data_IF_340379121645
#
_entry.id   IF_340379121645
#
_cell.length_a   1.000
_cell.length_b   1.000
_cell.length_c   1.000
_cell.angle_alpha   90.00
_cell.angle_beta   90.00
_cell.angle_gamma   90.00
#
_symmetry.space_group_name_H-M   'P 1'
#
loop_
_entity.id
_entity.type
_entity.pdbx_description
1 polymer ?
#
# COMPACT_ATOMS: atom_id res chain seq x y z
N UNK A 1 -0.21 25.47 -23.89
CA UNK A 1 1.18 25.12 -24.02
C UNK A 1 1.20 23.37 -23.23
N UNK A 2 1.29 22.49 -24.50
CA UNK A 2 1.53 21.28 -24.78
C UNK A 2 2.83 20.71 -23.94
N UNK A 3 3.26 20.52 -22.44
CA UNK A 3 3.87 19.79 -21.87
C UNK A 3 4.40 18.65 -22.30
N UNK A 4 4.60 17.84 -23.52
CA UNK A 4 4.59 16.62 -23.71
C UNK A 4 5.19 15.37 -22.62
N UNK A 5 3.57 14.75 -22.21
CA UNK A 5 3.16 13.64 -21.69
C UNK A 5 3.52 12.64 -22.41
N UNK A 6 4.29 11.66 -22.26
CA UNK A 6 4.18 10.53 -23.12
C UNK A 6 3.32 9.68 -22.45
N UNK A 7 2.27 9.33 -23.90
CA UNK A 7 1.20 8.55 -23.41
C UNK A 7 1.72 7.32 -23.23
N UNK A 8 0.79 6.53 -22.48
CA UNK A 8 1.83 5.16 -22.06
C UNK A 8 1.14 3.97 -23.11
N UNK A 9 2.10 3.33 -23.79
CA UNK A 9 2.38 2.50 -25.05
C UNK A 9 0.59 1.55 -25.27
N UNK A 10 0.26 1.22 -23.52
CA UNK A 10 -1.48 0.67 -23.59
C UNK A 10 -2.17 1.39 -23.71
N UNK A 11 -2.05 2.74 -23.66
CA UNK A 11 -3.42 3.79 -23.36
C UNK A 11 -3.81 3.95 -25.16
N UNK A 12 -1.99 3.74 -25.97
CA UNK A 12 -2.16 4.08 -27.46
C UNK A 12 -2.96 3.14 -28.41
N UNK A 13 -2.61 2.20 -27.77
CA UNK A 13 -3.01 0.74 -28.35
C UNK A 13 -4.80 0.70 -28.03
N UNK A 14 -5.08 0.94 -27.23
CA UNK A 14 -6.78 1.12 -26.28
C UNK A 14 -7.26 2.05 -27.43
N UNK A 15 -6.32 3.48 -27.74
CA UNK A 15 -7.00 4.66 -28.30
C UNK A 15 -7.19 3.79 -29.71
N UNK A 16 -5.93 3.40 -30.40
CA UNK A 16 -6.46 2.98 -31.76
C UNK A 16 -7.87 1.89 -31.82
N UNK A 17 -7.61 0.75 -30.97
CA UNK A 17 -8.92 -0.08 -31.29
C UNK A 17 -10.14 0.86 -31.06
N UNK A 18 -10.49 2.02 -30.29
CA UNK A 18 -11.73 2.31 -30.20
C UNK A 18 -11.71 3.82 -31.39
N UNK A 19 -10.35 4.36 -32.08
CA UNK A 19 -10.36 5.48 -33.10
C UNK A 19 -10.97 4.67 -34.34
N UNK A 20 -10.75 3.39 -34.24
CA UNK A 20 -10.45 2.08 -35.52
C UNK A 20 -11.86 1.70 -35.39
N UNK A 21 -12.65 1.16 -34.98
CA UNK A 21 -13.78 0.66 -34.30
C UNK A 21 -14.91 1.48 -34.78
N UNK A 22 -14.69 2.71 -33.92
CA UNK A 22 -15.95 3.62 -33.74
C UNK A 22 -15.18 5.38 -33.33
N UNK A 23 -14.80 5.83 -34.88
CA UNK A 23 -13.91 7.48 -34.59
C UNK A 23 -15.42 8.65 -33.67
N UNK A 24 -15.93 8.50 -33.59
CA UNK A 24 -17.27 9.33 -33.27
C UNK A 24 -17.02 9.32 -31.75
N UNK A 25 -17.11 8.08 -30.87
CA UNK A 25 -16.25 7.78 -29.41
C UNK A 25 -14.93 8.07 -29.63
N UNK A 26 -14.28 7.85 -29.90
CA UNK A 26 -12.87 8.29 -29.80
C UNK A 26 -12.76 9.92 -29.75
N UNK A 27 -13.47 10.80 -30.56
CA UNK A 27 -13.68 12.06 -30.56
C UNK A 27 -14.33 12.64 -29.35
N UNK A 28 -14.67 12.01 -28.28
CA UNK A 28 -15.83 12.18 -27.33
C UNK A 28 -14.69 11.91 -25.86
N UNK A 29 -13.43 11.07 -26.56
CA UNK A 29 -13.02 11.02 -24.69
C UNK A 29 -12.25 12.34 -24.57
N UNK A 30 -12.37 12.58 -23.25
CA UNK A 30 -11.63 13.54 -22.46
C UNK A 30 -9.92 13.15 -22.81
N UNK A 31 -8.95 14.55 -22.47
CA UNK A 31 -8.16 13.88 -22.79
C UNK A 31 -7.37 12.89 -21.08
N UNK A 32 -7.81 12.69 -19.93
CA UNK A 32 -7.74 11.52 -19.36
C UNK A 32 -8.03 10.49 -19.85
N UNK A 33 -9.44 10.80 -20.45
CA UNK A 33 -9.93 9.32 -20.78
C UNK A 33 -9.07 9.01 -21.80
N UNK A 34 -7.95 9.40 -22.91
CA UNK A 34 -7.56 8.84 -23.99
C UNK A 34 -5.47 7.73 -23.08
N UNK A 35 -5.54 9.18 -21.42
CA UNK A 35 -4.18 8.62 -21.07
C UNK A 35 -5.04 7.47 -20.41
N UNK A 36 -6.09 6.73 -19.85
CA UNK A 36 -6.38 5.98 -18.98
C UNK A 36 -5.94 4.30 -19.80
N UNK A 37 -5.48 3.77 -19.12
CA UNK A 37 -5.21 2.22 -19.63
C UNK A 37 -5.65 0.70 -18.44
N UNK A 38 -5.46 0.21 -18.74
CA UNK A 38 -5.54 -1.35 -17.37
C UNK A 38 -3.82 -1.65 -17.26
N UNK A 39 -3.39 -0.85 -16.39
CA UNK A 39 -2.40 -2.24 -16.10
C UNK A 39 -1.76 -3.47 -16.58
N UNK A 40 -0.44 -4.02 -17.31
CA UNK A 40 -0.59 -5.06 -17.27
C UNK A 40 0.67 -5.37 -16.09
N UNK A 41 0.41 -5.82 -15.18
CA UNK A 41 1.05 -5.82 -13.82
C UNK A 41 0.48 -6.80 -12.47
N UNK A 42 0.14 -6.75 -11.09
CA UNK A 42 0.01 -7.61 -10.66
C UNK A 42 -1.47 -8.22 -10.64
N UNK A 43 -2.36 -7.32 -10.88
CA UNK A 43 -3.41 -7.87 -11.48
C UNK A 43 -3.64 -8.91 -12.76
N UNK A 44 -2.81 -8.64 -13.79
CA UNK A 44 -2.95 -9.77 -15.08
C UNK A 44 -2.55 -11.14 -14.34
N UNK A 45 -1.34 -10.48 -14.20
CA UNK A 45 -0.20 -11.89 -13.47
C UNK A 45 -1.18 -12.75 -12.58
N UNK A 46 -1.67 -12.02 -11.82
CA UNK A 46 -2.98 -12.69 -10.53
C UNK A 46 -3.93 -13.51 -11.18
N UNK A 47 -4.47 -12.50 -12.23
CA UNK A 47 -5.65 -13.02 -12.84
C UNK A 47 -4.79 -14.48 -13.99
N UNK A 48 -3.77 -14.32 -14.19
CA UNK A 48 -3.33 -15.44 -15.07
C UNK A 48 -2.75 -16.66 -14.15
N UNK A 49 -2.19 -16.42 -13.44
CA UNK A 49 -1.87 -17.33 -11.81
C UNK A 49 -3.09 -17.95 -11.83
N UNK A 50 -4.55 -17.95 -11.06
CA UNK A 50 -5.22 -18.17 -11.02
C UNK A 50 -5.98 -19.32 -12.25
N UNK A 51 -5.62 -18.67 -13.13
CA UNK A 51 -6.21 -20.15 -14.31
C UNK A 51 -4.93 -21.35 -14.49
N UNK A 52 -3.50 -21.01 -14.17
CA UNK A 52 -2.52 -21.56 -14.89
C UNK A 52 -1.66 -22.45 -13.61
N UNK A 53 -1.82 -21.37 -12.19
CA UNK A 53 -0.84 -22.06 -11.06
C UNK A 53 -1.42 -23.17 -10.37
N UNK A 54 -1.27 -24.35 -10.97
CA UNK A 54 -1.84 -25.32 -9.94
C UNK A 54 -1.04 -25.99 -8.84
N UNK A 55 0.16 -25.70 -8.90
CA UNK A 55 0.86 -26.49 -7.44
C UNK A 55 0.53 -24.79 -6.78
N UNK A 56 1.65 -23.73 -6.51
CA UNK A 56 1.05 -22.52 -5.50
C UNK A 56 0.86 -21.29 -6.33
N UNK A 57 -0.45 -20.29 -5.73
CA UNK A 57 -0.31 -19.45 -6.40
C UNK A 57 0.24 -17.64 -4.99
N UNK A 58 1.44 -17.14 -5.29
CA UNK A 58 2.23 -16.53 -4.13
C UNK A 58 1.72 -14.96 -4.83
N UNK A 59 0.63 -14.85 -5.70
CA UNK A 59 0.64 -13.46 -6.31
C UNK A 59 -0.21 -12.56 -5.72
N UNK A 60 -1.27 -12.97 -4.76
CA UNK A 60 -2.22 -12.38 -4.20
C UNK A 60 -1.78 -11.44 -2.77
N UNK A 61 -2.60 -10.01 -2.69
CA UNK A 61 -2.25 -9.42 -1.79
C UNK A 61 -3.27 -9.27 -0.74
N UNK A 62 -3.50 -10.90 -0.36
CA UNK A 62 -4.45 -11.52 0.78
C UNK A 62 -3.56 -12.18 1.52
N UNK A 63 -4.39 -12.83 2.93
CA UNK A 63 -3.74 -13.89 3.65
C UNK A 63 -4.77 -15.23 3.95
N UNK A 64 -3.96 -15.94 2.97
CA UNK A 64 -4.64 -17.42 2.97
C UNK A 64 -4.59 -18.52 4.01
N UNK A 65 -5.37 -19.41 4.30
CA UNK A 65 -4.89 -20.76 4.89
C UNK A 65 -6.08 -21.92 4.44
N UNK A 66 -5.30 -23.20 3.71
CA UNK A 66 -6.16 -24.05 3.07
C UNK A 66 -6.73 -24.06 2.60
N UNK A 67 -6.10 -23.11 1.31
CA UNK A 67 -6.91 -21.98 0.23
C UNK A 67 -8.06 -21.37 -0.17
N UNK A 68 -8.54 -20.92 1.14
CA UNK A 68 -9.26 -20.12 1.80
C UNK A 68 -8.70 -18.80 2.62
N UNK A 69 -9.65 -17.65 2.10
CA UNK A 69 -8.74 -16.30 2.79
C UNK A 69 -9.14 -16.45 4.29
N UNK A 70 -8.02 -15.95 5.14
CA UNK A 70 -7.84 -16.08 6.43
C UNK A 70 -8.97 -15.09 6.89
N UNK A 71 -9.74 -15.04 8.01
CA UNK A 71 -10.66 -14.11 8.93
C UNK A 71 -11.18 -14.13 10.28
N UNK A 72 -11.66 -13.40 10.24
CA UNK A 72 -12.09 -13.02 12.01
C UNK A 72 -13.59 -13.64 12.01
N UNK A 73 -13.38 -14.92 12.65
CA UNK A 73 -14.83 -15.90 12.95
C UNK A 73 -15.59 -15.38 13.76
N UNK A 74 -15.09 -13.78 14.29
CA UNK A 74 -16.77 -12.59 14.78
C UNK A 74 -17.33 -12.02 14.11
N UNK A 75 -16.72 -11.53 13.07
CA UNK A 75 -17.21 -10.75 12.22
C UNK A 75 -18.17 -11.86 10.97
N UNK A 76 -18.09 -12.85 10.98
CA UNK A 76 -18.66 -13.91 10.92
C UNK A 76 -20.26 -14.11 10.93
N UNK A 77 -19.91 -14.30 12.57
CA UNK A 77 -21.42 -14.60 13.56
C UNK A 77 -22.47 -13.30 13.16
N UNK A 78 -21.81 -11.82 13.22
CA UNK A 78 -22.48 -10.68 13.34
C UNK A 78 -23.01 -10.54 11.54
N UNK A 79 -22.71 -11.33 10.54
CA UNK A 79 -23.65 -11.14 9.06
C UNK A 79 -25.06 -11.75 9.12
N UNK A 80 -25.21 -12.55 9.79
CA UNK A 80 -26.29 -13.40 10.24
C UNK A 80 -27.11 -12.67 10.98
N UNK A 81 -27.15 -11.93 12.06
CA UNK A 81 -27.93 -11.17 13.15
C UNK A 81 -27.97 -9.58 12.98
N UNK A 82 -27.63 -9.37 11.50
CA UNK A 82 -27.76 -7.51 10.98
C UNK A 82 -28.98 -6.98 11.22
N UNK A 83 -28.68 -5.82 12.15
CA UNK A 83 -30.73 -4.80 11.71
C UNK A 83 -30.50 -4.62 10.50
N UNK A 84 -31.54 -4.31 10.21
CA UNK A 84 -31.81 -3.91 8.55
C UNK A 84 -31.45 -2.49 8.35
N UNK A 85 -31.38 -1.38 9.43
CA UNK A 85 -30.90 -0.49 9.47
C UNK A 85 -29.59 -0.11 9.70
N UNK A 86 -28.77 -1.34 10.01
CA UNK A 86 -27.15 -1.23 10.22
C UNK A 86 -26.73 -1.79 8.75
N UNK A 87 -26.89 -2.28 7.93
CA UNK A 87 -26.95 -2.68 6.63
C UNK A 87 -27.52 -2.16 5.36
N UNK A 88 -28.44 -1.15 5.29
CA UNK A 88 -29.39 -1.26 3.85
C UNK A 88 -29.44 0.70 4.03
N UNK A 89 -29.16 1.28 5.40
CA UNK A 89 -29.45 2.74 5.35
C UNK A 89 -28.08 2.98 4.49
N UNK A 90 -27.95 4.39 4.13
CA UNK A 90 -27.05 5.60 3.79
C UNK A 90 -26.03 5.79 4.74
N UNK A 91 -24.44 4.90 5.09
CA UNK A 91 -23.94 5.90 5.96
C UNK A 91 -23.57 7.62 5.67
N UNK A 92 -23.25 8.33 6.63
CA UNK A 92 -22.60 9.75 6.24
C UNK A 92 -21.61 9.48 5.39
N UNK A 93 -21.17 10.75 4.66
CA UNK A 93 -20.03 10.71 4.01
C UNK A 93 -19.01 10.74 3.81
N UNK A 94 -18.51 11.48 5.70
CA UNK A 94 -17.33 10.97 6.03
C UNK A 94 -17.13 9.39 7.11
N UNK A 95 -18.19 8.45 7.00
CA UNK A 95 -18.19 7.73 7.98
C UNK A 95 -19.27 7.89 9.06
N UNK A 96 -19.51 6.41 9.95
CA UNK A 96 -20.28 6.48 10.95
C UNK A 96 -19.14 7.50 11.97
N UNK A 97 -20.11 8.07 12.89
CA UNK A 97 -19.04 8.65 14.24
C UNK A 97 -18.40 7.53 15.35
N UNK A 98 -19.41 6.94 15.35
CA UNK A 98 -19.34 5.98 16.39
C UNK A 98 -17.90 4.82 15.80
N UNK A 99 -18.14 4.65 14.40
CA UNK A 99 -16.94 4.04 14.34
C UNK A 99 -15.64 5.19 13.84
N UNK A 100 -15.53 6.09 13.44
CA UNK A 100 -14.65 6.73 13.21
C UNK A 100 -13.84 7.14 14.79
N UNK A 101 -14.90 7.23 15.66
CA UNK A 101 -13.84 7.53 17.27
C UNK A 101 -13.39 6.20 17.69
N UNK A 102 -14.29 5.09 17.53
CA UNK A 102 -13.41 3.76 17.84
C UNK A 102 -12.02 3.75 17.19
N UNK A 103 -12.05 4.07 16.02
CA UNK A 103 -10.89 4.00 15.32
C UNK A 103 -9.30 5.18 15.83
N UNK A 104 -10.15 5.97 16.24
CA UNK A 104 -9.44 6.82 16.54
C UNK A 104 -8.75 6.34 17.69
N UNK A 105 -9.37 5.51 18.70
CA UNK A 105 -8.73 5.20 19.90
C UNK A 105 -8.08 3.97 19.40
N UNK A 106 -8.28 3.36 19.08
CA UNK A 106 -7.58 2.06 18.31
C UNK A 106 -5.87 2.49 17.56
N UNK A 107 -6.07 3.79 16.70
CA UNK A 107 -4.79 4.33 16.22
C UNK A 107 -3.93 4.95 17.54
N UNK A 108 -4.47 5.19 18.47
CA UNK A 108 -4.00 6.25 20.03
C UNK A 108 -3.37 4.69 20.75
N UNK A 109 -4.02 4.38 20.63
CA UNK A 109 -3.51 2.55 21.39
C UNK A 109 -2.56 1.48 19.98
N UNK A 110 -2.53 1.52 19.01
CA UNK A 110 -1.30 1.10 18.40
C UNK A 110 -0.37 1.72 18.29
N UNK A 111 -0.22 3.06 18.69
CA UNK A 111 0.65 4.21 18.42
C UNK A 111 0.59 4.93 19.92
N UNK A 112 1.26 4.75 20.55
CA UNK A 112 1.61 5.27 21.75
C UNK A 112 1.99 7.13 21.51
N UNK A 113 2.82 6.95 20.96
CA UNK A 113 3.53 8.37 20.05
C UNK A 113 2.60 9.45 20.06
N UNK A 114 1.04 9.17 19.80
CA UNK A 114 0.42 9.95 19.03
C UNK A 114 -0.51 10.48 20.51
N UNK A 115 0.00 9.50 22.05
CA UNK A 115 -0.95 10.84 23.22
C UNK A 115 -0.34 11.79 23.38
N UNK A 116 -1.36 12.91 23.40
CA UNK A 116 -1.04 14.31 23.59
C UNK A 116 -0.73 15.18 21.98
N UNK A 117 -0.76 14.66 21.02
CA UNK A 117 -0.93 15.08 19.75
C UNK A 117 -2.02 15.26 19.31
N UNK A 118 -2.07 16.12 18.44
CA UNK A 118 -3.24 16.73 17.90
C UNK A 118 -3.53 16.38 16.47
N UNK A 119 -4.25 15.35 16.41
CA UNK A 119 -4.87 15.07 14.71
C UNK A 119 -6.50 15.03 14.66
N UNK A 120 -6.83 14.56 13.49
CA UNK A 120 -8.07 15.07 12.85
C UNK A 120 -9.15 12.99 13.52
N UNK A 121 -10.57 13.71 13.04
CA UNK A 121 -10.76 12.41 13.73
C UNK A 121 -10.60 11.78 12.30
N UNK A 122 -10.69 10.33 12.01
CA UNK A 122 -10.30 9.32 11.20
C UNK A 122 -11.87 9.59 9.89
N UNK A 123 -11.56 9.80 8.48
CA UNK A 123 -12.99 9.76 7.59
C UNK A 123 -12.60 8.71 7.10
N UNK A 124 -14.04 7.80 6.93
CA UNK A 124 -14.14 6.81 6.08
C UNK A 124 -14.28 6.51 4.67
N UNK A 125 -13.45 6.02 4.05
CA UNK A 125 -12.92 5.30 2.83
C UNK A 125 -13.53 4.03 1.93
N UNK A 126 -13.56 4.05 0.92
CA UNK A 126 -13.60 2.97 0.37
C UNK A 126 -12.40 2.02 0.14
N UNK A 127 -11.89 1.88 1.21
CA UNK A 127 -10.08 1.55 0.88
C UNK A 127 -8.87 2.59 0.75
N UNK A 128 -7.91 2.00 1.14
CA UNK A 128 -6.76 2.79 1.00
C UNK A 128 -6.58 3.82 -0.34
N UNK A 129 -6.83 2.56 -1.65
CA UNK A 129 -6.96 3.33 -2.76
C UNK A 129 -7.86 4.36 -2.84
N UNK A 130 -8.74 4.44 -2.17
CA UNK A 130 -9.63 5.68 -2.58
C UNK A 130 -9.40 6.79 -1.87
N UNK A 131 -8.78 6.54 -0.61
CA UNK A 131 -7.90 7.63 0.76
C UNK A 131 -6.76 7.99 -1.15
N UNK A 132 -5.62 7.71 -0.99
CA UNK A 132 -4.74 8.01 -2.00
C UNK A 132 -5.88 8.88 -3.00
N UNK A 133 -6.45 8.31 -3.85
CA UNK A 133 -7.43 9.20 -4.91
C UNK A 133 -7.96 10.41 -4.65
N UNK A 134 -8.36 10.38 -3.10
CA UNK A 134 -8.77 11.54 -2.63
C UNK A 134 -7.85 12.65 -2.04
N UNK A 135 -6.48 12.14 -1.49
CA UNK A 135 -5.43 13.05 -1.18
C UNK A 135 -4.74 13.77 -2.94
N UNK A 136 -4.45 12.81 -3.64
CA UNK A 136 -4.53 13.05 -5.07
C UNK A 136 -5.18 14.22 -5.99
N UNK A 137 -6.76 14.27 -5.18
CA UNK A 137 -7.48 15.06 -5.24
C UNK A 137 -7.53 16.32 -5.04
N UNK A 138 -7.32 16.08 -3.38
CA UNK A 138 -6.81 17.12 -2.43
C UNK A 138 -5.63 18.39 -2.59
N UNK A 139 -4.68 17.53 -2.93
CA UNK A 139 -3.41 18.16 -2.74
C UNK A 139 -2.31 18.27 -3.74
N UNK A 140 -2.90 17.61 -4.87
CA UNK A 140 -2.01 17.39 -6.07
C UNK A 140 -2.45 18.22 -7.37
N UNK A 141 -2.02 18.96 -7.57
CA UNK A 141 -1.76 19.62 -9.31
C UNK A 141 -0.99 19.25 -10.05
N UNK A 142 -1.33 19.33 -11.61
CA UNK A 142 -0.30 18.79 -12.42
C UNK A 142 0.80 19.80 -12.57
N UNK A 143 2.19 18.68 -13.10
CA UNK A 143 3.33 19.22 -12.45
C UNK A 143 3.97 19.34 -11.08
N UNK A 144 3.42 18.89 -9.87
CA UNK A 144 3.44 19.12 -8.41
C UNK A 144 4.47 17.71 -8.81
N UNK A 145 5.32 18.24 -7.97
CA UNK A 145 6.28 16.99 -7.25
C UNK A 145 6.09 15.58 -6.33
N UNK A 146 6.39 14.26 -6.35
CA UNK A 146 5.55 13.00 -6.05
C UNK A 146 7.46 12.50 -5.62
N UNK A 147 7.85 12.34 -4.15
CA UNK A 147 8.65 11.74 -3.94
C UNK A 147 8.32 10.29 -3.94
N UNK A 148 8.65 9.28 -4.36
CA UNK A 148 8.75 7.82 -3.82
C UNK A 148 9.99 7.25 -4.13
N UNK A 149 10.10 5.41 -3.08
CA UNK A 149 11.01 4.80 -3.28
C UNK A 149 10.53 4.51 -4.72
N UNK A 150 11.74 4.05 -5.09
CA UNK A 150 12.31 2.83 -6.47
C UNK A 150 11.38 1.93 -6.38
N UNK A 151 10.99 1.14 -4.60
CA UNK A 151 10.67 -0.01 -4.46
C UNK A 151 8.91 0.48 -3.92
N UNK A 152 7.91 0.67 -5.02
CA UNK A 152 6.86 0.60 -4.49
C UNK A 152 5.71 0.42 -4.89
N UNK A 153 4.46 0.28 -4.87
CA UNK A 153 3.01 0.45 -5.27
C UNK A 153 2.75 0.51 -6.45
N UNK A 154 3.15 -0.38 -7.73
CA UNK A 154 2.63 0.42 -9.20
C UNK A 154 1.57 1.53 -9.38
N UNK A 155 0.29 0.86 -8.84
CA UNK A 155 -0.77 1.87 -8.47
C UNK A 155 -0.71 3.58 -7.87
N UNK A 156 0.49 3.56 -7.66
CA UNK A 156 0.50 5.07 -6.95
C UNK A 156 0.77 5.85 -8.31
N UNK A 157 1.37 5.48 -9.53
CA UNK A 157 2.02 6.41 -10.80
C UNK A 157 0.33 6.31 -11.49
N UNK A 158 -0.53 5.39 -11.42
CA UNK A 158 -1.68 5.47 -11.73
C UNK A 158 -2.90 6.82 -11.41
N UNK A 159 -2.68 6.52 -10.48
CA UNK A 159 -3.06 7.18 -8.81
C UNK A 159 -2.76 9.21 -9.57
N UNK A 160 -1.25 9.61 -9.05
CA UNK A 160 -1.20 10.32 -9.16
C UNK A 160 -0.53 10.90 -10.48
N UNK A 161 0.31 10.00 -11.11
CA UNK A 161 1.03 10.10 -12.43
C UNK A 161 -0.14 10.60 -13.26
N UNK A 162 -0.74 9.45 -14.02
CA UNK A 162 -1.66 9.94 -15.17
C UNK A 162 -3.21 10.50 -14.85
N UNK A 163 -3.61 10.11 -13.51
CA UNK A 163 -4.87 11.18 -13.22
C UNK A 163 -4.30 12.56 -13.21
N UNK A 164 -3.46 12.99 -12.48
CA UNK A 164 -3.40 14.04 -11.78
C UNK A 164 -1.72 14.75 -12.31
N UNK A 165 -1.30 14.09 -13.35
CA UNK A 165 0.04 14.47 -13.62
C UNK A 165 1.11 14.77 -12.97
N UNK A 166 0.82 14.51 -11.82
CA UNK A 166 2.17 14.44 -10.74
C UNK A 166 3.80 14.33 -11.61
N UNK A 167 5.21 15.54 -11.29
CA UNK A 167 6.32 14.91 -11.42
C UNK A 167 6.93 13.56 -10.23
N UNK A 168 6.77 12.39 -10.96
CA UNK A 168 7.24 11.53 -9.98
C UNK A 168 8.43 11.49 -10.21
N UNK A 169 9.14 11.66 -8.84
CA UNK A 169 10.67 11.01 -8.25
C UNK A 169 10.86 10.39 -7.68
N UNK A 170 11.76 9.33 -8.12
CA UNK A 170 12.21 8.23 -6.93
C UNK A 170 13.81 8.18 -6.69
N UNK A 171 13.97 7.90 -5.55
CA UNK A 171 15.13 7.41 -4.62
C UNK A 171 15.17 5.97 -4.31
N UNK A 172 16.50 5.89 -4.55
CA UNK A 172 16.84 3.99 -3.62
C UNK A 172 16.16 3.89 -2.05
N UNK A 173 15.36 2.44 -2.20
CA UNK A 173 15.11 2.44 -0.83
C UNK A 173 15.90 1.91 0.26
N UNK A 174 17.04 0.83 -0.48
CA UNK A 174 17.75 0.17 -0.09
C UNK A 174 19.45 0.72 -0.67
N UNK A 175 20.39 0.00 0.23
CA UNK A 175 21.93 0.71 -0.19
C UNK A 175 22.17 -0.77 -0.72
N UNK A 176 23.10 -1.23 -1.40
CA UNK A 176 24.13 -1.89 -1.66
C UNK A 176 24.06 -3.32 -0.54
N UNK A 177 24.17 -3.27 0.80
CA UNK A 177 24.47 -3.87 1.37
C UNK A 177 22.71 -4.55 2.42
N UNK A 178 22.12 -3.62 1.80
CA UNK A 178 20.59 -4.03 2.25
C UNK A 178 19.74 -2.96 3.65
N UNK A 179 20.67 -2.21 3.45
CA UNK A 179 20.21 -1.24 5.29
C UNK A 179 19.34 0.11 4.52
N UNK A 180 18.16 0.22 4.60
CA UNK A 180 17.29 1.64 4.31
C UNK A 180 18.53 2.75 4.08
N UNK A 181 18.33 3.13 2.65
CA UNK A 181 18.96 4.32 2.47
C UNK A 181 18.57 5.43 2.86
N UNK A 182 18.11 6.00 4.02
CA UNK A 182 17.69 7.62 4.52
C UNK A 182 18.48 8.91 3.77
N UNK A 183 20.11 8.43 3.62
CA UNK A 183 20.44 9.77 2.93
C UNK A 183 19.91 9.93 1.44
N UNK A 184 19.46 8.55 0.63
CA UNK A 184 19.20 9.03 -0.34
C UNK A 184 17.92 10.01 -0.36
N UNK A 185 17.12 9.22 0.97
CA UNK A 185 15.60 9.87 0.76
C UNK A 185 15.70 11.55 1.22
N UNK A 186 16.66 11.49 2.25
CA UNK A 186 17.71 13.11 2.77
C UNK A 186 17.92 14.17 1.54
N UNK A 187 18.73 13.58 0.47
CA UNK A 187 19.44 14.56 -0.02
C UNK A 187 18.36 14.02 -1.40
N UNK A 188 17.50 13.67 -1.93
CA UNK A 188 17.06 13.62 -3.13
C UNK A 188 15.19 14.47 -2.28
N UNK A 189 15.12 14.47 -1.19
CA UNK A 189 13.99 15.52 -0.56
C UNK A 189 14.86 17.17 -0.64
N UNK A 190 16.09 17.49 -0.34
CA UNK A 190 16.53 18.79 -0.11
C UNK A 190 16.97 18.94 -1.68
N UNK A 191 16.82 18.34 -2.77
CA UNK A 191 17.57 18.57 -3.78
C UNK A 191 16.10 19.68 -4.32
N UNK A 192 14.85 19.00 -3.60
CA UNK A 192 13.53 20.16 -4.69
C UNK A 192 13.22 20.43 -3.41
N UNK A 193 14.03 20.91 -2.36
CA UNK A 193 13.26 21.87 -1.62
C UNK A 193 12.91 23.92 -2.03
N UNK A 194 13.52 24.04 -2.80
CA UNK A 194 12.75 25.54 -3.69
C UNK A 194 11.85 25.01 -3.97
N UNK A 195 10.75 23.94 -4.34
CA UNK A 195 9.71 24.10 -4.89
C UNK A 195 8.26 24.16 -3.62
N UNK A 196 7.82 25.33 -4.31
CA UNK A 196 6.61 25.33 -3.46
C UNK A 196 5.97 24.55 -2.73
N UNK A 197 5.85 23.24 -2.68
CA UNK A 197 4.87 21.96 -2.72
C UNK A 197 6.13 20.83 -2.78
N UNK A 198 5.55 19.68 -1.57
CA UNK A 198 6.57 18.43 -2.26
C UNK A 198 5.34 17.29 -1.56
N UNK A 199 4.75 16.71 -2.48
CA UNK A 199 4.75 15.59 -1.99
C UNK A 199 5.35 14.16 -1.70
N UNK A 200 5.32 13.82 -0.43
CA UNK A 200 5.53 12.26 -0.26
C UNK A 200 5.27 11.24 0.41
N UNK A 201 5.27 10.09 -0.35
CA UNK A 201 4.66 8.97 -0.06
C UNK A 201 5.37 8.02 0.51
N UNK A 202 5.43 7.72 2.20
CA UNK A 202 5.64 6.31 2.98
C UNK A 202 5.36 5.42 2.75
N UNK A 203 5.48 4.27 2.29
CA UNK A 203 4.88 2.65 2.66
C UNK A 203 5.00 1.97 2.96
N UNK A 204 5.25 1.88 4.62
CA UNK A 204 5.48 0.83 5.46
C UNK A 204 4.57 -0.10 6.22
N UNK A 205 4.79 -1.48 6.40
CA UNK A 205 5.20 -2.25 5.80
C UNK A 205 5.37 -1.94 4.13
N UNK A 206 5.99 -2.22 3.32
CA UNK A 206 6.26 -1.92 2.28
C UNK A 206 5.95 -2.99 1.45
N UNK A 207 5.38 -2.31 0.47
CA UNK A 207 4.71 -3.19 -0.78
C UNK A 207 5.62 -2.68 -1.80
N UNK A 208 6.53 -3.36 -2.72
CA UNK A 208 6.60 -4.98 -2.49
C UNK A 208 7.44 -6.11 -1.86
N UNK A 209 8.49 -5.01 -0.83
CA UNK A 209 9.67 -5.72 -0.31
C UNK A 209 8.96 -6.42 0.61
N UNK A 210 8.05 -6.38 1.43
CA UNK A 210 7.66 -6.31 2.96
C UNK A 210 8.70 -5.64 4.27
N UNK A 211 9.35 -4.84 4.15
CA UNK A 211 10.53 -3.92 4.85
C UNK A 211 9.44 -2.82 5.84
N UNK A 212 10.09 -2.76 6.70
CA UNK A 212 9.74 -1.78 7.75
C UNK A 212 10.97 -1.02 8.38
N UNK A 213 11.20 0.52 8.48
CA UNK A 213 12.21 0.87 9.28
C UNK A 213 12.19 -0.05 10.70
N UNK A 214 13.36 0.14 10.66
CA UNK A 214 13.76 0.07 12.26
C UNK A 214 14.12 1.42 13.05
N UNK A 215 13.82 1.74 14.42
CA UNK A 215 13.72 2.85 15.38
C UNK A 215 14.16 4.14 14.69
N UNK A 216 15.64 3.89 14.65
CA UNK A 216 17.18 4.85 14.31
C UNK A 216 16.61 4.81 12.16
N UNK A 217 16.06 4.48 11.50
CA UNK A 217 15.94 5.04 10.31
C UNK A 217 14.32 5.63 10.79
N UNK A 218 13.50 5.10 11.12
CA UNK A 218 12.58 5.64 11.27
C UNK A 218 12.42 7.31 11.62
N UNK A 219 13.89 7.67 12.49
CA UNK A 219 14.17 8.74 13.06
C UNK A 219 14.61 9.61 12.03
N UNK A 220 15.75 8.87 11.18
CA UNK A 220 16.02 9.62 10.29
C UNK A 220 15.63 10.10 8.98
N UNK A 221 14.53 9.12 8.93
CA UNK A 221 13.56 9.82 7.79
C UNK A 221 12.55 10.57 8.57
N UNK A 222 12.35 11.09 9.44
CA UNK A 222 11.67 12.20 10.15
C UNK A 222 12.60 13.69 10.26
N UNK A 223 13.90 13.34 10.42
CA UNK A 223 14.89 14.33 10.46
C UNK A 223 15.01 14.54 9.16
N UNK A 224 15.11 13.91 8.16
CA UNK A 224 15.32 14.24 6.71
C UNK A 224 14.28 15.67 6.54
N UNK A 225 12.48 15.25 6.79
CA UNK A 225 11.37 15.55 6.64
C UNK A 225 11.43 16.92 7.07
N UNK A 226 12.10 17.55 8.47
CA UNK A 226 12.19 18.24 9.54
C UNK A 226 13.33 19.57 8.46
N UNK A 227 14.16 18.96 8.37
CA UNK A 227 15.17 19.11 8.03
C UNK A 227 14.57 20.30 6.29
N UNK A 228 13.75 19.37 5.55
CA UNK A 228 13.26 20.05 4.13
C UNK A 228 12.37 20.85 4.50
N UNK A 229 11.75 20.99 5.54
CA UNK A 229 10.40 21.83 6.09
C UNK A 229 11.20 23.01 6.87
N UNK A 230 12.22 23.18 7.13
CA UNK A 230 12.88 24.42 7.60
C UNK A 230 13.65 25.21 7.04
N UNK A 231 13.88 23.94 5.67
CA UNK A 231 14.78 25.02 4.64
C UNK A 231 13.39 25.43 3.58
N UNK A 232 12.10 25.40 3.99
CA UNK A 232 11.11 25.81 3.31
C UNK A 232 9.89 25.69 2.20
N UNK A 233 10.46 24.18 2.34
CA UNK A 233 9.55 23.60 1.83
C UNK A 233 8.15 23.02 2.32
N UNK A 234 6.87 23.13 1.74
CA UNK A 234 5.51 22.55 2.45
C UNK A 234 5.39 20.97 2.00
N UNK A 235 5.32 20.51 2.73
CA UNK A 235 5.08 18.96 2.84
C UNK A 235 3.87 18.64 2.81
N UNK A 236 3.66 17.63 1.92
CA UNK A 236 2.47 16.93 2.47
C UNK A 236 2.85 15.32 2.42
N UNK A 237 3.08 14.52 4.24
CA UNK A 237 3.58 13.48 4.20
C UNK A 237 2.85 12.44 4.11
N UNK A 238 2.02 11.73 3.14
CA UNK A 238 1.28 10.29 3.14
C UNK A 238 1.88 8.87 3.78
N UNK A 239 1.20 8.91 4.47
CA UNK A 239 2.27 7.77 4.97
C UNK A 239 1.22 6.38 4.90
N UNK A 240 0.55 5.54 3.92
CA UNK A 240 0.52 4.57 3.73
C UNK A 240 0.56 3.19 4.36
N UNK A 241 -0.27 3.33 5.35
CA UNK A 241 0.17 2.02 6.28
C UNK A 241 -0.90 0.92 6.12
N UNK A 242 -1.07 0.74 4.57
CA UNK A 242 -1.92 -0.30 4.22
C UNK A 242 -1.46 -2.09 5.04
N UNK A 243 -0.64 -2.15 5.81
CA UNK A 243 0.05 -3.73 5.72
C UNK A 243 0.67 -3.35 7.48
N UNK A 244 0.22 -2.55 8.28
CA UNK A 244 0.27 -1.40 9.18
C UNK A 244 0.32 -2.82 10.73
N UNK A 245 0.64 -2.81 11.45
CA UNK A 245 0.22 -3.88 12.33
C UNK A 245 1.04 -5.82 11.61
N UNK A 246 1.69 -5.60 10.93
CA UNK A 246 2.28 -6.78 10.19
C UNK A 246 3.77 -7.10 10.30
N UNK A 247 4.41 -6.62 11.88
CA UNK A 247 5.46 -6.64 11.98
C UNK A 247 6.05 -7.26 12.51
N UNK A 248 7.47 -8.16 12.17
CA UNK A 248 7.45 -10.29 12.75
C UNK A 248 9.13 -10.04 13.35
N UNK A 249 9.63 -8.90 13.56
CA UNK A 249 10.83 -8.46 14.48
C UNK A 249 10.80 -7.92 15.56
N UNK A 250 11.44 -7.97 16.03
CA UNK A 250 11.49 -7.06 17.39
C UNK A 250 12.17 -5.60 17.08
N UNK A 251 13.21 -5.40 15.97
CA UNK A 251 14.06 -4.40 16.27
C UNK A 251 12.94 -3.26 15.50
N UNK A 252 12.26 -4.08 14.54
CA UNK A 252 11.34 -2.96 14.15
C UNK A 252 10.63 -2.30 14.61
N UNK A 253 10.44 -0.57 14.05
CA UNK A 253 9.22 0.28 14.99
C UNK A 253 8.05 0.22 14.35
N UNK A 254 7.57 -0.34 15.51
CA UNK A 254 5.91 -0.83 15.60
C UNK A 254 4.94 -0.04 15.48
N UNK A 255 5.32 1.47 15.90
CA UNK A 255 4.31 2.25 15.07
C UNK A 255 4.12 2.71 13.43
N UNK A 256 3.20 3.47 13.04
CA UNK A 256 2.93 4.35 12.16
C UNK A 256 4.24 5.59 11.99
N UNK A 257 4.54 5.80 10.91
CA UNK A 257 5.37 6.89 10.60
C UNK A 257 4.66 8.18 10.73
N UNK A 258 3.56 7.90 10.81
CA UNK A 258 2.82 9.18 11.32
C UNK A 258 3.14 9.87 12.54
N UNK A 259 3.03 8.41 13.25
CA UNK A 259 3.61 9.26 14.94
C UNK A 259 4.50 9.94 15.15
N UNK A 260 5.28 10.20 14.23
CA UNK A 260 6.82 10.77 14.72
C UNK A 260 6.67 12.03 14.01
N UNK A 261 5.70 12.05 12.60
CA UNK A 261 5.40 13.41 12.11
C UNK A 261 4.69 14.54 12.20
N UNK A 262 3.77 13.69 13.45
CA UNK A 262 2.44 14.07 13.73
C UNK A 262 2.65 15.73 14.78
N UNK A 263 1.86 16.78 13.71
CA UNK A 263 2.00 18.25 14.96
C UNK A 263 3.46 18.65 14.95
N UNK A 264 4.70 18.05 14.22
CA UNK A 264 6.02 18.29 14.55
C UNK A 264 6.48 20.04 14.00
N UNK A 265 5.77 20.57 12.84
CA UNK A 265 6.50 21.37 11.86
C UNK A 265 5.10 21.99 11.30
N UNK A 266 5.03 23.51 11.40
CA UNK A 266 3.56 24.31 10.06
C UNK A 266 3.75 23.86 8.96
N UNK A 267 5.16 23.69 8.73
CA UNK A 267 4.90 22.90 6.58
C UNK A 267 4.82 21.96 6.32
N UNK A 268 4.29 20.76 7.61
CA UNK A 268 4.47 19.53 7.00
C UNK A 268 2.85 19.21 7.95
N UNK A 269 2.54 19.03 6.43
CA UNK A 269 1.06 18.45 6.86
C UNK A 269 1.16 16.68 6.45
N UNK A 270 0.66 15.84 7.85
CA UNK A 270 1.04 14.82 7.93
C UNK A 270 -0.21 13.78 7.79
N UNK A 271 -0.34 12.88 6.85
CA UNK A 271 -1.61 12.23 6.09
C UNK A 271 -1.45 10.71 6.82
N UNK A 272 -2.06 10.42 7.55
CA UNK A 272 -2.49 8.79 7.74
C UNK A 272 -3.15 8.25 6.77
N UNK A 273 -3.08 7.21 5.68
CA UNK A 273 -3.96 6.30 4.72
C UNK A 273 -3.91 4.94 5.42
N UNK A 274 -4.72 4.56 6.50
CA UNK A 274 -4.78 3.20 7.03
C UNK A 274 -6.17 2.71 7.02
N UNK A 275 -6.10 1.29 7.21
CA UNK A 275 -7.69 0.80 7.02
C UNK A 275 -7.42 -1.00 7.50
N UNK A 276 -8.94 -1.25 8.03
CA UNK A 276 -9.21 -2.28 8.44
C UNK A 276 -9.03 -3.35 7.00
N UNK A 277 -8.61 -3.33 5.78
CA UNK A 277 -8.58 -4.15 4.76
C UNK A 277 -7.32 -5.14 4.56
N UNK A 278 -6.63 -5.20 5.60
CA UNK A 278 -5.51 -6.36 5.90
C UNK A 278 -4.77 -6.96 6.91
N UNK A 279 -5.36 -5.54 8.10
CA UNK A 279 -5.20 -5.55 9.69
C UNK A 279 -6.41 -6.60 10.31
N UNK A 280 -7.31 -6.42 9.34
CA UNK A 280 -8.36 -7.27 9.91
C UNK A 280 -9.08 -8.64 8.90
N UNK A 281 -8.03 -8.57 8.14
CA UNK A 281 -8.71 -9.41 7.28
C UNK A 281 -10.16 -9.20 6.20
N UNK A 282 -10.07 -8.22 5.94
CA UNK A 282 -11.47 -7.61 4.95
C UNK A 282 -11.20 -7.25 3.81
N UNK A 283 -10.60 -7.90 3.17
CA UNK A 283 -10.06 -7.50 1.92
C UNK A 283 -11.59 -7.09 1.00
N UNK A 284 -12.39 -7.79 1.14
CA UNK A 284 -13.61 -7.27 0.35
C UNK A 284 -14.38 -6.09 1.09
N UNK A 285 -14.49 -5.55 2.22
CA UNK A 285 -14.99 -4.76 3.30
C UNK A 285 -14.65 -3.15 2.47
N UNK A 286 -13.78 -3.52 1.76
CA UNK A 286 -13.24 -1.48 1.12
C UNK A 286 -13.54 -0.84 2.25
N UNK A 287 -12.81 -1.05 3.45
CA UNK A 287 -12.82 -0.08 4.56
C UNK A 287 -11.57 0.80 4.94
N UNK A 288 -11.45 1.45 4.85
CA UNK A 288 -9.70 2.93 4.79
C UNK A 288 -10.03 3.71 5.30
N UNK A 289 -9.17 4.54 6.10
CA UNK A 289 -9.14 5.51 6.51
C UNK A 289 -8.35 6.78 6.14
N UNK A 290 -8.84 8.29 6.10
CA UNK A 290 -7.67 9.29 5.94
C UNK A 290 -7.80 10.16 7.55
N UNK A 291 -6.17 10.39 7.97
CA UNK A 291 -6.18 11.31 9.39
C UNK A 291 -5.53 12.29 9.46
N UNK A 292 -5.08 13.33 9.92
CA UNK A 292 -4.47 14.71 9.46
C UNK A 292 -3.96 15.12 10.81
N UNK A 293 -2.45 15.48 10.87
CA UNK A 293 -2.21 15.94 11.49
C UNK A 293 -1.40 17.21 11.18
N UNK A 294 -1.57 18.20 12.26
CA UNK A 294 -0.99 19.63 11.74
C UNK A 294 -0.38 20.48 13.07
N UNK A 295 0.88 21.33 12.62
CA UNK A 295 1.09 22.14 13.77
C UNK A 295 1.14 23.40 13.52
N UNK A 296 1.17 24.17 14.48
CA UNK A 296 1.27 25.95 14.50
C UNK A 296 -0.66 26.22 14.15
N UNK A 297 -0.87 27.46 14.42
CA UNK A 297 -2.44 27.99 14.15
C UNK A 297 -3.44 27.46 15.80
N UNK A 298 -3.87 28.71 16.16
CA UNK A 298 -4.95 29.03 17.11
C UNK A 298 -5.96 28.03 17.46
N UNK A 299 -6.40 27.51 16.17
CA UNK A 299 -8.10 26.79 16.68
C UNK A 299 -7.83 25.27 15.13
N UNK A 300 -6.37 24.66 15.89
CA UNK A 300 -6.55 23.14 15.18
C UNK A 300 -7.57 22.30 15.12
N UNK A 301 -8.70 22.30 15.32
CA UNK A 301 -9.74 21.96 15.49
C UNK A 301 -10.82 22.36 14.48
N UNK A 302 -10.97 23.37 14.29
CA UNK A 302 -11.59 24.37 13.04
C UNK A 302 -11.15 24.09 11.85
N UNK A 303 -9.67 23.98 11.50
CA UNK A 303 -9.17 23.60 10.39
C UNK A 303 -9.27 22.08 9.72
N UNK A 304 -9.42 20.85 11.19
CA UNK A 304 -9.54 19.64 11.07
C UNK A 304 -11.09 19.70 10.51
N UNK A 305 -12.14 20.50 11.07
CA UNK A 305 -13.64 20.36 10.68
C UNK A 305 -13.90 20.09 9.14
N UNK A 306 -12.81 21.75 8.74
CA UNK A 306 -12.84 22.14 7.41
C UNK A 306 -12.15 21.32 6.13
N UNK A 307 -11.31 20.57 6.63
CA UNK A 307 -10.67 19.05 5.67
C UNK A 307 -11.64 18.45 6.03
N UNK A 308 -12.06 17.93 7.00
CA UNK A 308 -13.39 16.87 6.65
C UNK A 308 -14.18 17.32 5.68
N UNK A 309 -14.86 18.84 5.70
CA UNK A 309 -16.27 19.23 5.23
C UNK A 309 -15.41 18.79 3.05
N UNK A 310 -14.27 19.48 3.18
CA UNK A 310 -13.52 18.55 1.69
C UNK A 310 -13.24 17.84 1.38
N UNK A 311 -12.74 16.92 2.22
CA UNK A 311 -13.08 15.40 2.05
C UNK A 311 -14.22 14.57 1.81
N UNK A 312 -15.18 15.08 2.98
CA UNK A 312 -16.54 14.83 2.44
C UNK A 312 -17.44 15.23 0.97
N UNK A 313 -16.94 16.63 0.62
CA UNK A 313 -17.04 16.83 -0.52
C UNK A 313 -16.56 15.99 -1.63
N UNK A 314 -15.26 15.44 -1.30
CA UNK A 314 -15.00 14.34 -2.80
C UNK A 314 -15.64 13.20 -2.43
N UNK A 315 -15.58 12.49 -1.38
CA UNK A 315 -16.31 11.27 -1.36
C UNK A 315 -17.87 11.34 -1.76
N UNK A 316 -18.38 12.82 -1.31
CA UNK A 316 -20.33 12.64 -2.45
C UNK A 316 -20.25 13.23 -3.44
N UNK A 317 -18.74 13.53 -4.39
CA UNK A 317 -19.04 14.08 -5.22
C UNK A 317 -18.79 12.12 -6.37
N UNK A 318 -18.00 11.06 -5.93
CA UNK A 318 -16.95 10.39 -6.22
C UNK A 318 -18.08 9.18 -5.93
N UNK A 319 -18.35 8.47 -4.90
CA UNK A 319 -18.99 7.45 -4.16
C UNK A 319 -20.15 7.46 -3.54
N UNK A 320 -20.49 8.60 -3.41
CA UNK A 320 -21.62 9.25 -2.15
C UNK A 320 -21.02 8.99 -0.85
N UNK A 321 -21.13 8.19 -0.76
CA UNK A 321 -20.48 7.39 0.75
C UNK A 321 -20.30 5.74 0.79
N UNK A 322 -19.29 5.28 1.91
CA UNK A 322 -18.92 4.06 1.88
C UNK A 322 -20.21 3.07 2.57
N UNK A 323 -19.49 1.88 2.32
CA UNK A 323 -20.60 1.05 2.56
C UNK A 323 -20.92 0.92 4.08
N UNK A 324 -22.37 0.95 4.37
CA UNK A 324 -22.70 1.17 5.23
C UNK A 324 -22.79 -0.08 6.13
N UNK A 325 -23.21 -1.20 5.80
CA UNK A 325 -22.70 -2.89 6.20
C UNK A 325 -21.37 -2.89 6.66
N UNK A 326 -20.76 -2.62 5.70
CA UNK A 326 -18.98 -3.11 6.17
C UNK A 326 -18.34 -2.33 7.25
N UNK A 327 -18.82 -1.11 7.55
CA UNK A 327 -18.62 0.10 8.89
C UNK A 327 -19.35 -0.86 9.95
N UNK A 328 -20.75 -0.94 10.25
CA UNK A 328 -21.06 -1.77 11.00
C UNK A 328 -20.65 -2.57 11.25
N UNK A 329 -20.06 -3.89 10.50
CA UNK A 329 -19.80 -4.73 10.94
C UNK A 329 -18.30 -5.14 11.36
N UNK A 330 -17.48 -4.19 10.99
CA UNK A 330 -16.22 -3.44 11.90
C UNK A 330 -16.50 -3.15 13.34
N UNK A 331 -17.34 -2.02 13.04
CA UNK A 331 -17.85 -1.55 14.78
C UNK A 331 -17.81 -2.82 15.10
N UNK A 332 -18.98 -3.74 14.96
CA UNK A 332 -19.23 -5.10 16.11
C UNK A 332 -18.06 -6.21 16.69
N UNK A 333 -17.50 -5.90 15.39
CA UNK A 333 -16.81 -7.05 15.51
C UNK A 333 -15.27 -6.24 16.61
N UNK A 334 -14.46 -4.98 16.37
CA UNK A 334 -13.92 -4.39 17.67
C UNK A 334 -14.21 -4.34 18.70
N UNK A 335 -15.74 -3.99 19.18
CA UNK A 335 -16.66 -4.10 20.10
C UNK A 335 -16.89 -5.14 21.10
N UNK A 336 -16.05 -6.73 19.96
CA UNK A 336 -16.73 -8.13 20.54
C UNK A 336 -15.90 -8.60 21.56
N UNK A 337 -15.74 -9.10 22.48
CA UNK A 337 -14.95 -9.98 23.09
C UNK A 337 -14.66 -11.41 22.18
N UNK A 338 -13.26 -11.11 22.37
CA UNK A 338 -12.74 -12.26 21.76
C UNK A 338 -11.47 -11.37 20.50
N UNK A 339 -12.04 -10.18 19.59
CA UNK A 339 -11.54 -9.80 18.40
C UNK A 339 -10.28 -9.85 18.82
N UNK A 340 -9.23 -9.25 19.61
CA UNK A 340 -7.65 -9.03 19.49
C UNK A 340 -7.28 -10.34 19.63
N UNK A 341 -7.93 -11.72 20.31
CA UNK A 341 -7.43 -12.71 20.52
C UNK A 341 -7.53 -13.60 18.66
N UNK A 342 -8.59 -13.17 18.09
CA UNK A 342 -8.55 -13.28 16.56
C UNK A 342 -7.55 -12.88 15.85
N UNK A 343 -7.74 -11.77 16.19
CA UNK A 343 -6.30 -11.13 15.16
C UNK A 343 -4.80 -11.56 15.72
N UNK A 344 -4.86 -11.93 16.86
CA UNK A 344 -3.38 -12.55 17.28
C UNK A 344 -3.33 -13.90 16.91
N UNK A 345 -4.05 -14.32 17.11
CA UNK A 345 -3.59 -16.08 16.06
C UNK A 345 -3.68 -15.83 14.59
N UNK A 346 -4.08 -15.18 13.94
CA UNK A 346 -4.00 -15.17 12.54
C UNK A 346 -2.49 -14.33 12.50
N UNK A 347 -2.19 -13.31 13.25
CA UNK A 347 -1.12 -12.61 13.39
C UNK A 347 0.49 -14.02 13.25
N UNK A 348 -0.38 -15.08 14.51
CA UNK A 348 1.16 -15.61 14.53
C UNK A 348 1.37 -16.42 13.48
N UNK A 349 0.18 -17.13 12.73
CA UNK A 349 0.17 -17.85 11.47
C UNK A 349 0.76 -17.44 11.11
N UNK A 350 1.16 -16.23 10.48
CA UNK A 350 1.46 -15.11 9.19
C UNK A 350 3.06 -15.04 9.94
N UNK A 351 3.40 -14.69 11.00
CA UNK A 351 4.35 -14.85 11.46
C UNK A 351 5.87 -15.87 11.61
N UNK A 352 4.67 -17.22 11.80
CA UNK A 352 5.04 -18.55 11.63
C UNK A 352 5.86 -18.95 10.08
N UNK A 353 5.01 -18.01 9.06
CA UNK A 353 5.32 -17.86 7.88
C UNK A 353 6.27 -17.65 7.59
N UNK A 354 6.38 -16.29 7.98
CA UNK A 354 7.47 -15.39 7.75
C UNK A 354 8.93 -15.63 8.61
N UNK A 355 8.74 -16.45 9.60
CA UNK A 355 10.61 -17.06 10.06
C UNK A 355 10.51 -18.26 9.38
N UNK A 356 9.39 -19.35 8.41
CA UNK A 356 9.95 -19.94 7.64
C UNK A 356 10.60 -19.63 6.24
N UNK A 357 10.16 -18.47 5.68
CA UNK A 357 10.81 -17.67 4.42
C UNK A 357 11.87 -17.33 4.92
N UNK A 358 12.21 -16.83 6.05
CA UNK A 358 13.37 -15.91 6.56
C UNK A 358 14.53 -16.89 6.61
N UNK A 359 13.78 -18.21 7.04
CA UNK A 359 15.33 -19.12 7.23
C UNK A 359 15.53 -20.19 5.81
N UNK A 360 14.43 -19.89 5.13
CA UNK A 360 14.94 -20.71 3.87
C UNK A 360 15.47 -19.64 2.78
N UNK A 361 15.00 -18.86 2.52
CA UNK A 361 15.54 -17.97 1.48
C UNK A 361 17.16 -17.69 1.30
N UNK A 362 17.15 -17.60 2.96
CA UNK A 362 18.97 -17.11 3.09
C UNK A 362 20.03 -18.46 3.08
N UNK A 363 19.33 -19.53 2.85
CA UNK A 363 20.01 -20.74 2.63
C UNK A 363 21.35 -20.24 1.58
N UNK A 364 22.64 -20.86 1.86
CA UNK A 364 23.75 -20.29 0.81
C UNK A 364 23.40 -21.14 -0.42
N UNK A 365 23.13 -22.14 -0.76
CA UNK A 365 22.29 -23.03 -1.78
C UNK A 365 21.74 -22.53 -3.25
N UNK A 366 21.04 -21.07 -2.81
CA UNK A 366 20.07 -20.39 -3.56
C UNK A 366 21.22 -18.74 -3.81
N UNK A 367 22.06 -18.51 -2.98
CA UNK A 367 22.89 -17.30 -3.61
C UNK A 367 23.48 -16.72 -4.69
N UNK A 368 23.61 -18.23 -5.64
CA UNK A 368 24.14 -17.65 -7.02
C UNK A 368 22.91 -17.19 -7.82
N UNK A 369 21.85 -18.05 -7.63
CA UNK A 369 20.54 -17.28 -8.29
C UNK A 369 19.59 -16.55 -8.38
N UNK A 370 19.68 -16.23 -7.39
CA UNK A 370 18.39 -14.63 -6.67
C UNK A 370 19.27 -14.48 -5.42
N UNK A 371 18.58 -13.02 -5.13
CA UNK A 371 19.34 -12.18 -3.57
C UNK A 371 18.06 -11.88 -3.11
N UNK A 372 17.54 -12.16 -1.57
CA UNK A 372 16.79 -11.34 -1.45
C UNK A 372 16.50 -10.06 -0.74
N UNK A 373 15.58 -8.91 -1.34
CA UNK A 373 15.73 -7.80 -0.61
C UNK A 373 15.33 -7.32 1.32
N UNK A 374 15.64 -6.86 1.88
CA UNK A 374 15.42 -7.11 3.41
C UNK A 374 14.02 -6.95 3.40
N UNK A 375 13.22 -7.81 4.83
CA UNK A 375 12.59 -7.89 4.37
C UNK A 375 11.96 -8.25 6.35
N UNK A 376 10.77 -8.08 6.88
CA UNK A 376 10.53 -7.99 8.07
C UNK A 376 9.02 -7.97 8.68
N UNK A 377 8.28 -7.61 7.60
CA UNK A 377 6.91 -6.88 7.87
C UNK A 377 5.82 -7.74 6.64
N UNK A 378 4.94 -7.33 6.53
CA UNK A 378 3.53 -7.18 5.95
C UNK A 378 3.17 -8.87 5.19
N UNK A 379 2.86 -9.22 4.04
CA UNK A 379 2.32 -10.28 3.23
C UNK A 379 3.74 -10.74 2.10
N UNK A 380 4.50 -9.71 1.81
CA UNK A 380 5.49 -10.05 0.69
C UNK A 380 6.82 -9.93 1.08
N UNK A 381 7.88 -10.55 0.05
CA UNK A 381 8.92 -10.24 0.34
C UNK A 381 9.23 -10.43 -1.45
N UNK A 382 10.55 -9.78 -1.96
CA UNK A 382 11.27 -9.65 -2.97
C UNK A 382 12.49 -10.10 -2.84
N UNK A 383 12.91 -11.08 -4.17
CA UNK A 383 14.07 -11.54 -4.65
C UNK A 383 14.42 -10.46 -5.87
N UNK A 384 15.66 -10.27 -5.97
CA UNK A 384 16.34 -9.76 -7.34
C UNK A 384 17.01 -10.73 -8.32
N UNK A 385 16.55 -11.08 -9.35
CA UNK A 385 17.38 -11.77 -9.91
C UNK A 385 18.47 -10.84 -10.64
N UNK A 386 19.85 -11.25 -10.82
CA UNK A 386 21.34 -10.95 -11.71
C UNK A 386 21.52 -10.91 -13.32
N UNK A 387 20.78 -12.34 -13.62
CA UNK A 387 21.42 -12.79 -15.01
C UNK A 387 20.07 -13.03 -16.15
N UNK A 388 19.12 -13.72 -15.40
CA UNK A 388 18.08 -13.71 -15.63
C UNK A 388 16.63 -12.79 -15.61
N UNK A 389 15.88 -12.42 -16.67
CA UNK A 389 14.95 -11.48 -17.07
C UNK A 389 13.15 -12.00 -15.94
N UNK A 390 12.63 -11.07 -14.90
CA UNK A 390 11.83 -11.44 -14.41
C UNK A 390 10.51 -12.46 -14.60
N UNK A 391 10.26 -11.49 -16.07
CA UNK A 391 8.95 -11.54 -16.80
C UNK A 391 9.42 -13.05 -17.20
N UNK A 392 9.98 -13.51 -17.93
CA UNK A 392 10.87 -14.97 -18.67
C UNK A 392 10.76 -15.89 -16.94
N UNK A 393 11.04 -15.29 -16.45
CA UNK A 393 11.12 -16.94 -14.75
C UNK A 393 10.06 -16.97 -14.59
N UNK A 394 8.83 -15.51 -14.52
CA UNK A 394 7.65 -15.91 -13.95
C UNK A 394 6.71 -16.42 -15.02
N UNK A 395 7.03 -16.75 -16.44
CA UNK A 395 6.01 -17.37 -17.46
C UNK A 395 6.85 -19.14 -17.02
N UNK A 396 8.31 -19.49 -16.93
CA UNK A 396 8.66 -20.20 -17.15
C UNK A 396 8.31 -20.73 -16.13
N UNK A 397 8.00 -20.04 -14.44
CA UNK A 397 7.70 -20.46 -13.03
C UNK A 397 6.35 -21.51 -13.98
N UNK A 398 5.34 -20.54 -14.26
CA UNK A 398 4.11 -21.00 -14.08
C UNK A 398 3.67 -22.03 -14.90
N UNK A 399 4.28 -21.96 -16.40
CA UNK A 399 4.19 -23.22 -17.76
C UNK A 399 4.88 -24.43 -17.45
N UNK A 400 6.00 -24.36 -16.58
CA UNK A 400 6.97 -25.80 -16.06
C UNK A 400 6.44 -26.11 -14.93
N UNK A 401 6.42 -25.59 -14.14
CA UNK A 401 6.43 -25.62 -12.78
C UNK A 401 4.68 -25.75 -11.66
N UNK A 402 3.60 -24.30 -12.66
CA UNK A 402 2.37 -24.02 -11.88
C UNK A 402 2.56 -23.52 -11.00
N UNK A 403 3.53 -22.95 -10.97
CA UNK A 403 3.89 -21.83 -9.68
C UNK A 403 3.94 -20.42 -9.98
N UNK A 404 2.56 -19.52 -9.16
CA UNK A 404 2.35 -18.32 -9.77
C UNK A 404 3.43 -17.17 -8.95
N UNK A 405 4.15 -16.52 -9.35
CA UNK A 405 4.76 -15.25 -8.56
C UNK A 405 4.33 -14.18 -9.66
N UNK A 406 4.82 -12.80 -9.12
CA UNK A 406 4.82 -11.19 -9.43
C UNK A 406 6.10 -10.89 -9.83
N UNK A 407 6.44 -10.08 -11.17
CA UNK A 407 7.42 -9.99 -11.71
C UNK A 407 6.85 -8.24 -11.83
N UNK A 408 8.30 -8.18 -11.25
CA UNK A 408 8.51 -6.22 -11.13
C UNK A 408 10.13 -5.94 -11.74
N UNK A 409 9.78 -4.91 -12.45
CA UNK A 409 10.59 -4.34 -13.58
C UNK A 409 11.61 -5.13 -14.18
N UNK A 410 11.42 -6.22 -14.47
CA UNK A 410 12.55 -7.22 -15.13
C UNK A 410 13.21 -7.92 -14.36
N UNK A 411 13.74 -7.28 -13.10
CA UNK A 411 14.59 -7.78 -12.43
C UNK A 411 14.32 -8.34 -11.00
N UNK A 412 12.84 -7.79 -10.69
CA UNK A 412 12.51 -8.46 -9.02
C UNK A 412 10.94 -9.26 -9.20
N UNK A 413 11.49 -10.45 -8.70
CA UNK A 413 10.37 -10.80 -7.90
C UNK A 413 9.18 -11.09 -6.76
N UNK A 414 8.12 -11.05 -7.15
CA UNK A 414 8.03 -10.80 -4.99
C UNK A 414 6.90 -11.86 -4.98
N UNK A 415 6.77 -12.44 -4.11
CA UNK A 415 6.43 -13.88 -3.53
C UNK A 415 5.65 -13.61 -2.70
N UNK A 416 4.42 -13.64 -2.29
CA UNK A 416 3.22 -13.51 -1.29
C UNK A 416 3.43 -14.73 -0.52
N UNK A 417 4.18 -14.51 0.66
CA UNK A 417 4.14 -15.55 1.23
C UNK A 417 2.76 -15.70 2.28
N UNK A 418 2.08 -14.99 2.49
CA UNK A 418 0.76 -14.69 3.36
C UNK A 418 0.01 -15.75 2.48
N UNK A 419 0.10 -16.29 0.94
CA UNK A 419 -0.88 -17.13 0.20
C UNK A 419 -0.36 -18.65 0.56
N UNK A 420 1.37 -18.98 1.37
CA UNK A 420 1.42 -20.52 1.49
C UNK A 420 1.28 -20.72 2.37
N UNK A 421 1.20 -22.28 2.85
CA UNK A 421 1.68 -22.39 4.06
C UNK A 421 3.03 -23.19 4.48
N UNK A 422 2.79 -23.19 5.67
CA UNK A 422 4.82 -23.12 6.15
C UNK A 422 5.34 -24.19 5.14
N UNK A 423 4.89 -25.51 5.39
CA UNK A 423 5.67 -26.60 4.89
C UNK A 423 5.89 -26.54 3.24
N UNK A 424 5.15 -25.68 2.26
CA UNK A 424 5.19 -25.15 0.81
C UNK A 424 6.09 -24.20 0.63
N UNK A 425 6.88 -23.85 1.95
CA UNK A 425 7.96 -22.68 1.57
C UNK A 425 9.18 -23.08 1.15
N UNK A 426 9.73 -24.39 1.26
CA UNK A 426 10.91 -24.96 1.13
C UNK A 426 10.93 -25.30 -0.46
N UNK A 427 9.65 -25.92 -0.63
CA UNK A 427 9.43 -25.94 -2.01
C UNK A 427 9.68 -25.32 -3.20
N UNK A 428 8.81 -24.51 -2.42
CA UNK A 428 8.75 -23.14 -3.29
C UNK A 428 10.01 -22.53 -3.67
N UNK A 429 10.49 -22.44 -3.20
CA UNK A 429 12.46 -21.55 -2.98
C UNK A 429 12.83 -22.86 -3.78
N UNK A 430 13.10 -24.33 -3.75
CA UNK A 430 13.46 -25.19 -4.56
C UNK A 430 12.91 -25.04 -5.93
N UNK A 431 11.84 -25.09 -5.97
CA UNK A 431 11.43 -24.82 -7.44
C UNK A 431 11.69 -23.40 -8.19
N UNK A 432 11.83 -22.44 -7.38
CA UNK A 432 12.66 -21.09 -7.84
C UNK A 432 13.97 -20.82 -8.42
N UNK A 433 15.07 -21.72 -7.39
CA UNK A 433 16.23 -22.04 -8.01
C UNK A 433 16.44 -22.83 -9.23
N UNK A 434 15.67 -23.80 -9.43
CA UNK A 434 16.02 -24.86 -10.50
C UNK A 434 15.54 -24.05 -11.28
N UNK A 435 14.21 -23.38 -11.56
CA UNK A 435 13.67 -22.33 -12.70
C UNK A 435 14.55 -21.29 -13.17
N UNK A 436 15.19 -20.75 -12.21
CA UNK A 436 16.62 -20.27 -12.37
C UNK A 436 17.77 -20.53 -13.44
N UNK A 437 18.26 -22.19 -13.02
CA UNK A 437 19.19 -22.52 -13.66
C UNK A 437 18.67 -23.22 -15.02
N UNK A 438 17.34 -23.69 -15.33
CA UNK A 438 17.25 -23.84 -16.37
C UNK A 438 17.10 -22.99 -17.37
N UNK A 439 16.43 -21.66 -16.73
CA UNK A 439 17.10 -20.36 -17.80
C UNK A 439 18.23 -19.90 -18.15
N UNK A 440 19.29 -20.23 -17.40
CA UNK A 440 20.72 -20.07 -17.41
C UNK A 440 21.48 -20.72 -18.38
N UNK A 441 20.82 -21.91 -18.70
CA UNK A 441 21.43 -23.65 -19.35
C UNK A 441 20.80 -22.93 -20.92
N UNK A 442 19.90 -22.65 -21.09
CA UNK A 442 18.88 -22.55 -22.18
C UNK A 442 19.53 -21.46 -23.03
#
# INVERSE_FOLDING_TARGET
>A
LEGGRTINPLAIELNEIIREGVPELYATLSALGRELYFPRGILTQTAEARQRAHLYNSTIGIATSQGKPLYLPGLMRFLRDMDPAEAFDYAPATGMSTLRELWREHQTEANPSLKGRSFSLPIVTSGITHALSICSDLFCDAGDLLLLPDKLWGNYRMIFGTRRGADIRQYPLFRDDGSLHAQAFREALLSFADRPKILVLLNFPNNPTGYSPHLEEAEAIRDALLEAAEAGANLVVMVDDAYFGLFYEEVTYKESLFSLISGVHPRLTAVKLDGATKEDYVWGFRLGFITFSLAGGDDLENVYRALEKKVGGLIRGTISNCSMLAQSLLLKAMKAPGYKEEKERNYRLLQDRYREVKEVVYRERYADAFRPYPFNSGYFMCVRLEEVDADTLREHLLDRYGVGVISLDGHDLRIAFSCLEKEQVDDLFDILYRAVNDLKQA
#
